data_IF_571174004845
#
_entry.id   IF_571174004845
#
_cell.length_a   1.000
_cell.length_b   1.000
_cell.length_c   1.000
_cell.angle_alpha   90.00
_cell.angle_beta   90.00
_cell.angle_gamma   90.00
#
_symmetry.space_group_name_H-M   'P 1'
#
loop_
_entity.id
_entity.type
_entity.pdbx_description
1 polymer ?
#
# COMPACT_ATOMS: atom_id res chain seq x y z
N UNK A 1 -3.02 4.78 7.88
CA UNK A 1 -1.49 4.09 8.34
C UNK A 1 -1.17 3.75 6.43
N UNK A 2 0.61 3.86 5.99
CA UNK A 2 0.62 3.58 5.09
C UNK A 2 2.22 2.45 5.25
N UNK A 3 2.00 1.74 4.01
CA UNK A 3 3.54 0.46 4.43
C UNK A 3 4.09 0.70 3.14
N UNK A 4 5.00 1.28 3.43
CA UNK A 4 6.36 1.26 2.12
C UNK A 4 6.81 -0.36 1.97
N UNK A 5 7.16 -0.53 0.15
CA UNK A 5 7.35 -1.72 0.32
C UNK A 5 8.40 -1.88 -0.91
N UNK A 6 8.80 -0.33 -1.38
CA UNK A 6 10.28 0.08 -2.61
C UNK A 6 9.62 0.33 -3.80
N UNK A 7 8.79 -0.70 -4.19
CA UNK A 7 8.32 -0.31 -5.36
C UNK A 7 6.83 0.30 -5.41
N UNK A 8 6.53 0.69 -4.59
CA UNK A 8 5.52 1.93 -4.15
C UNK A 8 4.64 2.01 -2.73
N UNK A 9 3.87 2.44 -2.29
CA UNK A 9 2.91 2.36 -0.91
C UNK A 9 1.73 2.00 -0.91
N UNK A 10 1.39 0.76 0.12
CA UNK A 10 -0.05 1.01 0.53
C UNK A 10 -0.69 1.64 1.21
N UNK A 11 -1.91 2.08 1.01
CA UNK A 11 -2.51 3.12 2.31
C UNK A 11 -3.66 2.60 2.37
N UNK A 12 -4.03 2.91 3.73
CA UNK A 12 -5.73 3.19 3.85
C UNK A 12 -5.83 4.82 4.02
N UNK A 13 -6.76 5.28 2.92
CA UNK A 13 -7.43 6.59 2.69
C UNK A 13 -8.95 7.18 3.09
N UNK A 14 -9.60 7.80 3.94
CA UNK A 14 -10.97 8.00 3.96
C UNK A 14 -11.26 9.10 2.78
N UNK A 15 -12.22 8.17 2.21
CA UNK A 15 -13.33 8.88 1.10
C UNK A 15 -14.44 8.96 1.38
N UNK A 16 -14.46 10.11 0.52
CA UNK A 16 -16.46 10.81 0.73
C UNK A 16 -17.08 10.41 -0.23
N UNK A 17 -17.81 8.96 0.17
CA UNK A 17 -18.67 8.33 -0.76
C UNK A 17 -20.31 9.11 -0.74
N UNK A 18 -21.00 9.61 -1.99
CA UNK A 18 -22.20 10.17 -1.82
C UNK A 18 -23.07 9.02 -1.95
N UNK A 19 -24.36 8.94 -0.93
CA UNK A 19 -25.29 8.09 -0.88
C UNK A 19 -26.19 9.06 -1.09
N UNK A 20 -27.73 7.78 -1.25
CA UNK A 20 -28.96 8.32 -1.12
C UNK A 20 -29.10 9.39 -0.40
N UNK A 21 -30.14 10.45 -1.09
CA UNK A 21 -30.82 11.49 0.04
C UNK A 21 -29.19 12.91 0.29
N UNK A 22 -28.27 12.53 -0.26
CA UNK A 22 -27.50 13.61 -0.53
C UNK A 22 -25.88 13.66 0.59
N UNK A 23 -26.67 12.18 1.34
CA UNK A 23 -25.57 11.95 2.53
C UNK A 23 -24.25 11.63 2.27
N UNK A 24 -23.31 11.92 3.01
CA UNK A 24 -21.96 11.78 2.63
C UNK A 24 -21.39 11.03 3.66
N UNK A 25 -20.94 9.33 3.19
CA UNK A 25 -20.37 8.61 4.41
C UNK A 25 -18.93 8.98 4.15
N UNK A 26 -17.81 8.91 5.06
CA UNK A 26 -16.84 8.65 4.73
C UNK A 26 -16.12 6.95 5.41
N UNK A 27 -15.21 6.46 4.06
CA UNK A 27 -15.14 4.87 4.37
C UNK A 27 -13.97 5.01 3.96
N UNK A 28 -13.32 4.52 4.45
CA UNK A 28 -11.24 3.49 4.48
C UNK A 28 -11.28 3.18 3.35
N UNK A 29 -10.80 3.59 1.98
CA UNK A 29 -10.40 2.73 1.02
C UNK A 29 -8.99 2.49 0.74
N UNK A 30 -8.73 1.17 0.83
CA UNK A 30 -7.53 0.75 0.78
C UNK A 30 -6.54 1.29 -0.85
N UNK A 31 -5.41 1.97 -1.13
CA UNK A 31 -5.04 2.63 -2.33
C UNK A 31 -3.65 1.86 -2.41
N UNK A 32 -2.75 1.41 -3.30
CA UNK A 32 -1.67 1.37 -4.24
C UNK A 32 -1.03 2.47 -4.59
N UNK A 33 -0.10 2.79 -4.17
CA UNK A 33 0.60 4.17 -5.14
C UNK A 33 1.82 3.94 -5.42
N UNK A 34 1.81 3.51 -6.68
CA UNK A 34 3.65 2.96 -6.87
C UNK A 34 4.47 4.98 -6.79
N UNK A 35 5.85 3.59 -7.42
CA UNK A 35 6.73 4.70 -7.09
C UNK A 35 6.95 5.57 -7.73
N UNK A 36 7.33 7.05 -7.99
CA UNK A 36 7.75 7.57 -8.74
C UNK A 36 8.37 7.10 -10.02
N UNK A 37 9.76 6.79 -9.57
CA UNK A 37 10.70 6.11 -10.36
C UNK A 37 9.92 5.23 -11.25
N UNK A 38 9.46 4.35 -11.38
CA UNK A 38 8.70 3.52 -11.47
C UNK A 38 7.77 3.98 -12.39
N UNK A 39 6.86 4.82 -12.24
CA UNK A 39 5.81 5.14 -13.18
C UNK A 39 6.21 6.03 -13.91
N UNK A 40 7.60 6.80 -13.99
CA UNK A 40 8.26 7.57 -15.15
C UNK A 40 8.83 6.17 -15.93
N UNK A 41 9.69 5.56 -15.31
CA UNK A 41 10.09 4.66 -16.01
C UNK A 41 9.71 3.99 -17.21
N UNK A 42 8.37 3.26 -17.10
CA UNK A 42 7.18 2.57 -17.09
C UNK A 42 6.08 3.46 -18.26
N UNK A 43 6.14 4.62 -18.13
CA UNK A 43 5.19 5.49 -18.41
C UNK A 43 3.87 5.30 -18.32
N UNK A 44 3.70 4.55 -16.75
CA UNK A 44 2.54 4.27 -16.11
C UNK A 44 1.25 5.27 -16.09
N UNK A 45 0.04 5.50 -16.63
CA UNK A 45 -1.09 6.47 -16.11
C UNK A 45 -1.10 5.77 -14.83
N UNK A 46 -1.46 6.27 -13.45
CA UNK A 46 -2.08 5.94 -12.36
C UNK A 46 -2.88 7.56 -12.30
N UNK A 47 -3.88 7.57 -11.58
CA UNK A 47 -4.35 8.30 -10.95
C UNK A 47 -4.10 8.83 -9.21
N UNK A 48 -4.36 9.92 -9.52
CA UNK A 48 -3.54 11.16 -8.30
C UNK A 48 -4.09 10.62 -6.89
N UNK A 49 -4.48 9.76 -6.30
CA UNK A 49 -4.94 9.54 -5.11
C UNK A 49 -3.79 9.82 -4.36
N UNK A 50 -4.24 10.85 -3.78
CA UNK A 50 -2.87 11.63 -2.70
C UNK A 50 -3.30 10.87 -1.08
N UNK A 51 -2.06 10.28 -0.85
CA UNK A 51 -1.97 9.97 1.29
C UNK A 51 -1.70 10.99 1.62
N UNK A 52 -2.78 11.77 2.52
CA UNK A 52 -2.58 12.85 3.61
C UNK A 52 -1.31 12.90 3.96
N UNK A 53 -0.72 14.10 4.35
CA UNK A 53 0.84 13.82 4.76
C UNK A 53 1.06 13.56 5.95
N UNK A 54 -0.13 13.41 7.16
CA UNK A 54 -0.19 13.64 8.12
C UNK A 54 -0.57 11.74 8.75
N UNK A 55 -0.56 11.01 7.45
CA UNK A 55 -0.41 9.46 7.78
C UNK A 55 1.18 8.71 7.73
N UNK A 56 0.52 8.26 9.19
CA UNK A 56 2.88 7.47 9.32
C UNK A 56 2.53 6.18 8.40
N UNK A 57 3.60 6.81 7.73
CA UNK A 57 4.23 5.85 6.89
C UNK A 57 5.41 4.59 7.84
N UNK A 58 4.73 3.37 8.13
CA UNK A 58 5.19 2.41 8.84
C UNK A 58 5.75 1.51 7.52
N UNK A 59 7.25 0.75 8.73
CA UNK A 59 7.52 -0.44 7.80
C UNK A 59 6.97 -1.39 8.22
N UNK A 60 7.02 -2.58 6.70
CA UNK A 60 6.67 -3.92 6.75
C UNK A 60 7.09 -4.85 8.13
N UNK A 61 6.20 -4.87 9.09
CA UNK A 61 6.37 -5.72 9.78
C UNK A 61 6.63 -7.37 9.81
N UNK A 62 7.60 -8.34 8.72
CA UNK A 62 7.56 -9.50 8.87
C UNK A 62 7.61 -10.07 9.73
N UNK A 63 7.41 -9.79 11.54
CA UNK A 63 7.55 -10.63 12.56
C UNK A 63 5.83 -10.77 12.95
N UNK A 64 4.76 -10.20 12.82
CA UNK A 64 3.65 -9.50 12.70
C UNK A 64 3.20 -10.78 11.41
N UNK A 65 3.55 -10.41 10.58
CA UNK A 65 3.38 -11.22 8.47
C UNK A 65 3.95 -13.15 9.42
N UNK A 66 4.74 -13.03 9.73
CA UNK A 66 5.27 -14.38 10.41
C UNK A 66 4.13 -15.06 11.51
N UNK A 67 3.99 -14.38 12.73
CA UNK A 67 2.90 -14.97 13.19
C UNK A 67 1.58 -14.86 13.11
N UNK A 68 1.02 -14.33 11.79
CA UNK A 68 -0.40 -14.23 11.01
C UNK A 68 -0.47 -15.57 10.34
N UNK A 69 0.80 -15.74 9.51
CA UNK A 69 0.85 -16.88 8.68
C UNK A 69 1.48 -18.07 8.85
N UNK A 70 1.91 -18.29 10.03
CA UNK A 70 2.97 -19.28 10.63
C UNK A 70 4.35 -19.56 10.42
N UNK A 71 4.68 -19.20 9.14
CA UNK A 71 5.88 -19.14 8.50
C UNK A 71 6.51 -18.76 9.87
N UNK A 72 8.33 -18.93 9.48
CA UNK A 72 9.41 -18.50 10.00
C UNK A 72 9.34 -17.08 9.42
N UNK A 73 10.25 -15.86 10.47
CA UNK A 73 10.45 -14.47 9.86
C UNK A 73 11.27 -14.70 8.26
N UNK A 74 12.05 -15.86 8.30
CA UNK A 74 13.43 -16.10 7.44
C UNK A 74 12.13 -16.01 6.03
N UNK A 75 11.58 -17.08 6.13
CA UNK A 75 10.63 -17.39 4.83
C UNK A 75 9.96 -16.23 4.39
N UNK A 76 8.93 -15.62 5.36
CA UNK A 76 8.03 -14.02 5.18
C UNK A 76 9.34 -13.34 4.46
N UNK A 77 10.56 -12.97 4.93
CA UNK A 77 11.52 -11.81 4.09
C UNK A 77 11.71 -12.72 2.99
N UNK A 78 12.05 -13.66 2.61
CA UNK A 78 12.43 -14.08 1.78
C UNK A 78 11.17 -13.89 0.30
N UNK A 79 10.33 -14.51 0.60
CA UNK A 79 9.04 -14.81 -0.17
C UNK A 79 8.51 -12.97 -0.75
N UNK A 80 8.89 -12.19 0.48
CA UNK A 80 8.49 -10.73 -0.08
C UNK A 80 9.27 -10.19 -0.88
N UNK A 81 10.97 -10.57 -0.75
CA UNK A 81 12.20 -10.08 -1.32
C UNK A 81 12.35 -10.63 -3.02
N UNK A 82 11.23 -12.17 -3.23
CA UNK A 82 11.49 -12.41 -4.55
C UNK A 82 10.55 -12.18 -5.41
N UNK A 83 9.02 -11.96 -4.50
CA UNK A 83 8.29 -11.16 -5.05
C UNK A 83 8.33 -9.90 -5.80
N UNK A 84 9.11 -9.24 -4.68
CA UNK A 84 9.35 -7.69 -5.49
C UNK A 84 10.43 -8.02 -6.66
N UNK A 85 11.27 -8.97 -6.38
CA UNK A 85 12.17 -9.16 -8.25
C UNK A 85 11.13 -9.64 -9.02
N UNK A 86 10.27 -10.42 -8.98
CA UNK A 86 9.40 -10.83 -10.20
C UNK A 86 8.44 -9.35 -10.83
N UNK A 87 8.64 -8.36 -10.13
CA UNK A 87 7.96 -7.07 -10.71
C UNK A 87 9.23 -6.13 -10.88
N UNK A 88 10.44 -6.11 -10.16
CA UNK A 88 11.75 -5.02 -10.69
C UNK A 88 12.12 -5.53 -12.22
#
# INVERSE_FOLDING_TARGET
QAVEIGVGTFAIVPVHASVEEGKVLTVERPVFIVNKQLRTFYNLECEETKIPDETPVVQLDFGEIAADTHFRREIVELCVHETLLCFA
#
